data_IF_405299761967
#
_entry.id   IF_405299761967
#
_cell.length_a   1.000
_cell.length_b   1.000
_cell.length_c   1.000
_cell.angle_alpha   90.00
_cell.angle_beta   90.00
_cell.angle_gamma   90.00
#
_symmetry.space_group_name_H-M   'P 1'
#
loop_
_entity.id
_entity.type
_entity.pdbx_description
1 polymer ?
#
# COMPACT_ATOMS: atom_id res chain seq x y z
N UNK A 1 -52.42 -29.57 14.28
CA UNK A 1 -51.86 -28.41 15.04
C UNK A 1 -50.51 -29.14 15.59
N UNK A 2 -49.26 -29.01 14.95
CA UNK A 2 -48.23 -29.57 15.43
C UNK A 2 -46.88 -28.21 16.02
N UNK A 3 -47.29 -28.28 17.49
CA UNK A 3 -46.15 -27.30 18.14
C UNK A 3 -44.77 -27.79 17.75
N UNK A 4 -44.16 -27.52 17.09
CA UNK A 4 -42.56 -27.62 16.91
C UNK A 4 -41.61 -26.58 17.44
N UNK A 5 -41.55 -26.71 19.08
CA UNK A 5 -40.81 -26.14 20.03
C UNK A 5 -39.31 -26.85 19.96
N UNK A 6 -38.10 -26.59 18.94
CA UNK A 6 -36.97 -26.82 19.38
C UNK A 6 -35.50 -26.45 18.09
N UNK A 7 -36.10 -25.87 17.37
CA UNK A 7 -35.05 -25.28 16.63
C UNK A 7 -36.22 -23.91 16.05
N UNK A 8 -35.34 -22.83 16.03
CA UNK A 8 -35.07 -21.87 15.73
C UNK A 8 -34.14 -21.99 14.24
N UNK A 9 -34.48 -21.82 12.64
CA UNK A 9 -34.23 -21.53 12.08
C UNK A 9 -33.23 -21.00 12.28
N UNK A 10 -32.09 -21.25 12.42
CA UNK A 10 -31.09 -20.29 12.43
C UNK A 10 -30.08 -19.93 11.35
N UNK A 11 -30.81 -20.21 10.55
CA UNK A 11 -30.81 -19.70 8.82
C UNK A 11 -32.00 -19.07 8.28
N UNK A 12 -32.87 -18.83 8.87
CA UNK A 12 -33.78 -17.93 8.89
C UNK A 12 -33.64 -16.53 9.03
N UNK A 13 -33.15 -15.59 7.80
CA UNK A 13 -32.90 -14.33 7.75
C UNK A 13 -34.18 -13.34 7.28
N UNK A 14 -35.68 -13.87 7.35
CA UNK A 14 -36.31 -13.57 6.78
C UNK A 14 -36.54 -12.31 7.38
N UNK A 15 -36.87 -11.28 6.63
CA UNK A 15 -37.17 -9.41 7.10
C UNK A 15 -36.23 -9.18 7.90
N UNK A 16 -35.43 -10.03 8.60
CA UNK A 16 -34.31 -9.37 9.72
C UNK A 16 -33.96 -8.33 8.96
N UNK A 17 -33.53 -7.07 9.78
CA UNK A 17 -32.87 -5.85 8.92
C UNK A 17 -31.82 -5.75 10.06
N UNK A 18 -30.46 -5.59 9.53
CA UNK A 18 -28.98 -5.70 10.17
C UNK A 18 -28.11 -4.14 9.92
N UNK A 19 -27.87 -3.84 11.14
CA UNK A 19 -26.59 -2.44 11.44
C UNK A 19 -25.93 -2.44 10.40
N UNK A 20 -25.40 -1.98 9.38
CA UNK A 20 -24.44 -2.15 8.83
C UNK A 20 -23.42 -0.66 8.75
N UNK A 21 -22.30 -1.35 9.03
CA UNK A 21 -21.15 0.17 8.92
C UNK A 21 -20.47 -0.27 7.51
N UNK A 22 -20.45 1.02 6.98
CA UNK A 22 -19.24 1.03 5.51
C UNK A 22 -18.76 2.41 6.13
N UNK A 23 -17.81 2.68 4.74
CA UNK A 23 -16.52 4.12 5.13
C UNK A 23 -16.53 4.55 4.14
N UNK A 24 -16.94 5.71 4.03
CA UNK A 24 -16.80 6.89 3.03
C UNK A 24 -16.07 7.80 3.35
N UNK A 25 -15.00 8.00 3.04
CA UNK A 25 -13.85 8.99 3.36
C UNK A 25 -14.22 10.32 3.59
N UNK A 26 -14.98 11.06 2.83
CA UNK A 26 -15.83 12.10 2.86
C UNK A 26 -17.35 11.97 2.27
N UNK A 27 -17.86 11.93 4.71
CA UNK A 27 -19.42 11.54 4.72
C UNK A 27 -20.13 12.53 3.84
N UNK A 28 -21.09 12.15 3.00
CA UNK A 28 -21.58 12.53 2.30
C UNK A 28 -23.20 13.43 2.84
N UNK A 29 -23.80 13.80 2.61
CA UNK A 29 -24.62 14.60 3.05
C UNK A 29 -25.83 13.82 3.46
N UNK A 30 -26.37 13.39 1.99
CA UNK A 30 -27.46 12.33 1.45
C UNK A 30 -26.54 11.02 1.00
N UNK A 31 -26.46 10.25 2.46
CA UNK A 31 -26.02 8.80 1.81
C UNK A 31 -27.47 8.13 0.90
N UNK A 32 -26.74 7.10 0.13
CA UNK A 32 -27.63 6.31 -0.64
C UNK A 32 -27.15 4.70 -1.27
N UNK A 33 -27.44 3.74 -0.70
CA UNK A 33 -27.19 2.49 -1.29
C UNK A 33 -26.00 2.35 -2.59
N UNK A 34 -26.60 3.07 -3.52
CA UNK A 34 -26.43 2.54 -5.13
C UNK A 34 -24.76 3.53 -4.86
N UNK A 35 -24.18 4.58 -4.10
CA UNK A 35 -23.23 4.86 -3.73
C UNK A 35 -21.77 3.23 -3.57
N UNK A 36 -22.14 2.31 -2.63
CA UNK A 36 -21.96 1.16 -2.47
C UNK A 36 -22.18 0.35 -3.21
N UNK A 37 -23.39 0.19 -3.91
CA UNK A 37 -23.50 -0.80 -4.51
C UNK A 37 -22.85 -0.84 -6.54
N UNK A 38 -22.97 0.82 -6.68
CA UNK A 38 -22.86 0.46 -8.87
C UNK A 38 -21.53 0.33 -8.91
N UNK A 39 -21.21 -0.33 -9.75
CA UNK A 39 -19.94 -0.22 -10.02
C UNK A 39 -19.00 0.76 -10.31
N UNK A 40 -19.56 2.08 -11.25
CA UNK A 40 -19.26 3.24 -11.17
C UNK A 40 -18.11 3.46 -9.90
N UNK A 41 -17.26 4.48 -10.80
CA UNK A 41 -15.84 5.11 -9.12
C UNK A 41 -17.66 6.12 -8.49
N UNK A 42 -16.90 6.14 -7.15
CA UNK A 42 -17.40 7.26 -6.36
C UNK A 42 -16.70 8.01 -5.32
N UNK A 43 -16.73 9.19 -5.46
CA UNK A 43 -15.19 9.86 -4.30
C UNK A 43 -15.77 9.38 -3.54
N UNK A 44 -14.23 9.16 -2.53
CA UNK A 44 -14.21 8.75 -1.15
C UNK A 44 -15.05 7.56 -1.02
N UNK A 45 -14.96 6.30 -2.17
CA UNK A 45 -15.26 4.92 -1.72
C UNK A 45 -14.21 4.77 -1.75
N UNK A 46 -13.79 3.14 -1.36
CA UNK A 46 -12.59 2.51 -1.60
C UNK A 46 -12.87 1.33 -2.96
N UNK A 47 -12.55 1.43 -3.78
CA UNK A 47 -12.89 0.47 -4.96
C UNK A 47 -13.37 -0.69 -4.80
N UNK A 48 -12.46 -1.73 -3.48
CA UNK A 48 -12.53 -2.81 -2.72
C UNK A 48 -13.96 -2.99 -2.18
N UNK A 49 -14.02 -1.98 -1.69
CA UNK A 49 -16.07 -2.34 -0.41
C UNK A 49 -16.38 -1.83 -1.33
N UNK A 50 -16.36 -2.17 -2.74
CA UNK A 50 -17.62 -2.12 -3.48
C UNK A 50 -17.72 -4.08 -3.83
N UNK A 51 -16.62 -4.39 -3.83
CA UNK A 51 -16.52 -5.87 -4.21
C UNK A 51 -17.04 -6.20 -2.99
N UNK A 52 -16.89 -5.97 -1.92
CA UNK A 52 -17.95 -6.56 -0.39
C UNK A 52 -18.96 -6.18 -0.58
N UNK A 53 -19.54 -5.00 -1.08
CA UNK A 53 -20.70 -4.42 -0.52
C UNK A 53 -21.79 -5.19 -1.89
N UNK A 54 -21.43 -5.63 -3.09
CA UNK A 54 -22.19 -6.60 -3.79
C UNK A 54 -21.95 -8.46 -3.31
N UNK A 55 -20.88 -8.35 -2.96
CA UNK A 55 -21.29 -9.84 -2.24
C UNK A 55 -22.74 -9.56 -0.84
N UNK A 56 -22.41 -8.63 -0.19
CA UNK A 56 -23.34 -8.48 0.66
C UNK A 56 -24.68 -7.97 0.17
N UNK A 57 -24.88 -7.50 -0.88
CA UNK A 57 -26.35 -7.57 -1.42
C UNK A 57 -26.68 -8.79 -2.30
N UNK A 58 -25.86 -9.54 -2.93
CA UNK A 58 -26.58 -10.75 -3.03
C UNK A 58 -26.48 -11.95 -2.38
N UNK A 59 -26.44 -11.76 -0.99
CA UNK A 59 -26.54 -12.34 0.34
C UNK A 59 -27.63 -12.39 1.00
N UNK A 60 -27.99 -10.77 0.91
CA UNK A 60 -29.13 -9.84 0.98
C UNK A 60 -30.69 -9.86 0.52
N UNK A 61 -30.43 -10.22 -0.89
CA UNK A 61 -31.55 -10.84 -1.94
C UNK A 61 -31.80 -12.33 -1.74
N UNK A 62 -31.02 -12.98 -1.51
CA UNK A 62 -30.93 -14.09 -1.30
C UNK A 62 -31.97 -15.08 -0.05
N UNK A 63 -31.58 -14.07 1.02
CA UNK A 63 -31.55 -14.43 2.14
C UNK A 63 -33.14 -13.57 2.69
N UNK A 64 -33.32 -12.63 1.80
CA UNK A 64 -34.41 -11.70 2.24
C UNK A 64 -34.19 -10.91 3.59
N UNK A 65 -32.81 -10.40 3.95
CA UNK A 65 -32.64 -9.36 5.08
C UNK A 65 -32.77 -8.46 4.51
N UNK A 66 -32.14 -7.27 5.49
CA UNK A 66 -32.26 -5.53 5.00
C UNK A 66 -30.87 -5.29 5.43
N UNK A 67 -30.54 -4.38 4.96
CA UNK A 67 -29.16 -3.01 6.11
C UNK A 67 -30.21 -1.98 6.43
N UNK A 68 -29.53 -1.35 7.18
CA UNK A 68 -29.98 0.48 7.72
C UNK A 68 -28.35 0.49 8.15
N UNK A 69 -27.67 1.50 7.17
CA UNK A 69 -26.57 1.70 6.76
C UNK A 69 -25.74 2.84 8.10
N UNK A 70 -24.67 2.95 8.48
CA UNK A 70 -24.16 4.05 9.18
C UNK A 70 -23.17 3.78 8.09
N UNK A 71 -22.52 5.16 7.71
CA UNK A 71 -21.15 5.81 7.19
C UNK A 71 -20.60 6.47 8.29
N UNK A 72 -19.28 6.08 8.44
CA UNK A 72 -18.21 6.52 9.33
C UNK A 72 -16.83 6.97 8.01
N UNK A 73 -15.96 7.69 8.97
CA UNK A 73 -14.90 8.27 7.66
C UNK A 73 -13.65 7.32 8.05
N UNK A 74 -13.41 6.21 9.06
CA UNK A 74 -12.59 5.81 9.20
C UNK A 74 -12.93 4.13 9.87
N UNK A 75 -12.00 3.19 8.94
CA UNK A 75 -11.75 1.67 9.06
C UNK A 75 -12.09 1.61 10.71
N UNK A 76 -10.45 1.75 11.32
CA UNK A 76 -9.81 1.23 12.27
C UNK A 76 -9.96 2.23 13.08
N UNK A 77 -10.26 2.48 14.43
CA UNK A 77 -10.14 2.76 15.48
C UNK A 77 -10.20 1.86 17.23
N UNK A 78 -9.35 3.03 18.05
CA UNK A 78 -9.23 1.75 19.37
C UNK A 78 -10.87 1.57 20.03
N UNK A 79 -10.88 0.62 20.73
CA UNK A 79 -11.96 0.31 21.27
C UNK A 79 -11.67 0.56 22.61
N UNK A 80 -12.37 2.29 22.66
CA UNK A 80 -12.64 3.21 23.98
C UNK A 80 -14.16 3.44 23.53
N UNK A 81 -14.93 3.46 24.72
CA UNK A 81 -15.90 3.75 24.92
C UNK A 81 -16.20 5.40 24.88
N UNK A 82 -17.06 5.94 24.05
CA UNK A 82 -17.02 7.33 23.75
C UNK A 82 -15.92 7.96 22.95
N UNK A 83 -15.33 7.17 22.34
CA UNK A 83 -14.53 8.03 21.08
C UNK A 83 -15.37 8.01 19.48
N UNK A 84 -14.43 8.44 18.56
CA UNK A 84 -15.08 8.85 17.27
C UNK A 84 -15.31 7.01 16.78
N UNK A 85 -16.11 7.16 16.20
CA UNK A 85 -17.44 6.32 15.69
C UNK A 85 -16.25 5.67 14.62
N UNK A 86 -15.73 4.65 14.67
CA UNK A 86 -15.37 3.90 13.69
C UNK A 86 -15.63 2.13 13.44
N UNK A 87 -15.47 2.06 11.79
CA UNK A 87 -15.79 0.75 11.54
C UNK A 87 -15.60 -0.54 13.01
N UNK A 88 -14.22 -0.90 13.37
CA UNK A 88 -14.02 -1.87 14.29
C UNK A 88 -14.38 -1.61 15.78
N UNK A 89 -14.46 -0.32 16.23
CA UNK A 89 -14.61 0.34 17.88
C UNK A 89 -16.14 0.13 17.61
N UNK A 90 -17.00 0.08 16.32
CA UNK A 90 -18.71 0.26 16.79
C UNK A 90 -18.91 -1.13 16.63
N UNK A 91 -18.12 -2.21 16.01
CA UNK A 91 -18.16 -3.92 15.57
C UNK A 91 -17.85 -4.51 17.58
N UNK A 92 -17.31 -3.74 17.87
CA UNK A 92 -16.46 -4.51 19.43
C UNK A 92 -17.29 -4.22 20.16
N UNK A 93 -18.04 -2.74 20.23
CA UNK A 93 -19.04 -2.59 21.23
C UNK A 93 -20.44 -3.15 20.82
N UNK A 94 -20.61 -3.70 20.10
CA UNK A 94 -21.82 -4.23 19.54
C UNK A 94 -22.86 -2.78 18.91
N UNK A 95 -22.82 -1.84 18.39
CA UNK A 95 -23.33 -1.15 17.83
C UNK A 95 -23.89 -1.01 16.16
N UNK A 96 -22.80 -1.84 16.00
CA UNK A 96 -23.53 -2.42 14.32
C UNK A 96 -22.84 -3.90 14.36
N UNK A 97 -23.42 -4.34 13.66
CA UNK A 97 -23.38 -5.61 13.45
C UNK A 97 -23.07 -6.67 12.40
N UNK A 98 -22.85 -5.51 11.12
CA UNK A 98 -21.78 -6.03 10.22
C UNK A 98 -21.01 -5.03 9.25
N UNK A 99 -19.89 -5.06 8.57
CA UNK A 99 -19.41 -4.32 7.97
C UNK A 99 -19.52 -4.28 6.65
N UNK A 100 -19.87 -3.45 5.74
CA UNK A 100 -19.95 -3.45 4.88
C UNK A 100 -19.01 -2.56 3.90
N UNK A 101 -17.42 -3.13 4.33
CA UNK A 101 -16.51 -2.56 3.79
C UNK A 101 -15.41 -3.76 3.89
N UNK A 102 -14.10 -2.83 3.25
CA UNK A 102 -12.76 -4.04 2.72
C UNK A 102 -11.83 -2.96 3.51
N UNK A 103 -11.10 -3.75 4.42
CA UNK A 103 -10.08 -3.23 5.64
C UNK A 103 -8.92 -4.05 5.34
N UNK A 104 -7.63 -3.23 5.59
CA UNK A 104 -6.54 -4.09 5.81
C UNK A 104 -6.63 -4.12 7.01
N UNK A 105 -6.17 -5.63 7.65
CA UNK A 105 -6.26 -6.02 9.12
C UNK A 105 -4.99 -6.67 9.43
N UNK A 106 -4.55 -5.83 10.54
CA UNK A 106 -3.58 -6.61 11.39
C UNK A 106 -3.66 -7.54 12.40
N UNK A 107 -2.74 -8.30 12.54
CA UNK A 107 -3.00 -9.74 13.88
C UNK A 107 -3.54 -8.89 14.82
N UNK A 108 -3.13 -7.54 15.48
CA UNK A 108 -3.39 -7.46 16.92
C UNK A 108 -5.22 -6.46 16.90
N UNK A 109 -5.89 -6.69 15.61
CA UNK A 109 -7.59 -6.45 15.28
C UNK A 109 -7.89 -7.14 15.60
N UNK A 110 -7.31 -8.78 15.26
CA UNK A 110 -8.66 -9.84 15.28
C UNK A 110 -8.79 -10.65 16.51
N UNK A 111 -8.03 -9.97 17.59
CA UNK A 111 -8.38 -9.87 18.85
C UNK A 111 -9.71 -8.78 19.41
N UNK A 112 -10.32 -8.32 18.51
CA UNK A 112 -11.25 -6.65 18.38
C UNK A 112 -12.70 -6.95 17.54
N UNK A 113 -12.38 -7.69 16.42
CA UNK A 113 -12.90 -8.33 15.12
C UNK A 113 -12.77 -9.58 14.30
N UNK A 114 -13.85 -10.00 14.28
CA UNK A 114 -14.03 -11.41 13.06
C UNK A 114 -14.03 -10.90 11.91
N UNK A 115 -13.17 -11.18 10.76
CA UNK A 115 -13.35 -11.11 9.62
C UNK A 115 -13.35 -11.94 8.84
N UNK A 116 -14.19 -12.08 7.87
CA UNK A 116 -14.69 -13.33 6.42
C UNK A 116 -13.33 -13.58 6.02
N UNK A 117 -12.80 -14.93 5.81
CA UNK A 117 -11.64 -14.98 5.48
C UNK A 117 -12.09 -17.03 4.31
N UNK A 118 -11.79 -16.99 3.47
CA UNK A 118 -11.08 -16.26 2.61
C UNK A 118 -11.67 -14.89 2.26
N UNK A 119 -10.99 -14.22 1.95
CA UNK A 119 -11.16 -12.14 1.70
C UNK A 119 -11.63 -12.41 0.24
N UNK A 120 -12.61 -11.10 0.23
CA UNK A 120 -13.30 -11.49 -0.97
C UNK A 120 -13.02 -10.65 -1.80
N UNK A 121 -12.05 -10.06 -1.63
CA UNK A 121 -10.65 -9.41 -2.67
C UNK A 121 -9.21 -9.31 -2.17
N UNK A 122 -8.51 -9.97 -2.59
CA UNK A 122 -6.79 -10.00 -2.14
C UNK A 122 -6.00 -8.30 -3.40
N UNK A 123 -5.78 -7.85 -2.76
CA UNK A 123 -4.94 -6.62 -2.87
C UNK A 123 -3.54 -7.13 -2.72
N UNK A 124 -2.38 -7.47 -3.71
CA UNK A 124 -1.00 -7.03 -3.69
C UNK A 124 -0.28 -5.43 -3.81
N UNK A 125 0.42 -5.12 -3.09
CA UNK A 125 1.22 -4.38 -3.14
C UNK A 125 2.59 -4.53 -3.23
N UNK A 126 2.84 -4.03 -4.38
CA UNK A 126 4.15 -4.53 -5.27
C UNK A 126 5.03 -3.01 -4.99
N UNK A 127 6.07 -2.96 -4.41
CA UNK A 127 7.12 -1.73 -4.14
C UNK A 127 8.08 -2.38 -5.38
N UNK A 128 7.61 -0.89 -6.21
CA UNK A 128 8.74 -0.73 -7.51
C UNK A 128 9.84 0.57 -7.08
N UNK A 129 11.26 -0.40 -7.11
CA UNK A 129 12.16 1.16 -6.91
C UNK A 129 12.66 1.21 -8.51
N UNK A 130 12.50 2.11 -9.22
CA UNK A 130 13.01 2.57 -10.44
C UNK A 130 14.22 2.27 -10.03
N UNK A 131 15.04 1.63 -10.75
CA UNK A 131 16.96 2.20 -11.07
C UNK A 131 16.79 3.13 -11.44
N UNK A 132 17.08 4.30 -11.15
CA UNK A 132 17.83 5.03 -11.64
C UNK A 132 18.90 4.73 -13.29
N UNK A 133 18.36 4.76 -14.39
CA UNK A 133 19.17 4.69 -15.83
C UNK A 133 20.91 5.60 -15.85
N UNK A 134 20.36 6.25 -14.90
CA UNK A 134 21.86 7.58 -14.69
C UNK A 134 22.67 7.61 -13.45
N UNK A 135 23.24 7.17 -13.30
CA UNK A 135 23.88 7.02 -11.64
C UNK A 135 25.68 6.61 -11.46
N UNK A 136 25.68 6.80 -10.06
CA UNK A 136 27.35 6.33 -9.99
C UNK A 136 28.03 5.09 -11.16
N UNK A 137 27.09 4.02 -11.67
CA UNK A 137 27.56 3.48 -12.36
C UNK A 137 27.44 3.44 -14.13
N UNK A 138 27.17 4.18 -14.56
CA UNK A 138 27.68 4.65 -16.00
C UNK A 138 29.02 4.63 -15.97
N UNK A 139 29.11 3.54 -16.60
CA UNK A 139 30.53 3.09 -17.63
C UNK A 139 31.61 4.18 -17.83
N UNK A 140 31.36 5.81 -17.38
CA UNK A 140 32.92 6.09 -18.05
C UNK A 140 33.82 6.18 -17.99
N UNK A 141 34.64 6.27 -19.25
CA UNK A 141 35.85 5.27 -18.45
C UNK A 141 36.89 6.58 -17.38
N UNK A 142 36.96 5.69 -16.54
CA UNK A 142 37.11 6.45 -15.10
C UNK A 142 39.05 5.63 -15.26
N UNK A 143 39.69 5.48 -16.39
CA UNK A 143 40.68 5.54 -16.05
C UNK A 143 42.05 6.33 -15.17
N UNK A 144 41.58 7.74 -15.76
CA UNK A 144 42.22 9.13 -15.47
C UNK A 144 41.57 9.46 -13.82
N UNK A 145 40.60 9.14 -13.25
CA UNK A 145 40.00 9.39 -12.21
C UNK A 145 40.09 8.95 -11.07
N UNK A 146 41.33 8.17 -10.67
CA UNK A 146 41.79 7.68 -9.33
C UNK A 146 43.06 8.74 -8.85
N UNK A 147 43.51 9.43 -9.99
CA UNK A 147 44.16 10.84 -9.76
C UNK A 147 43.58 12.72 -10.16
N UNK A 148 44.07 13.57 -9.24
CA UNK A 148 43.55 14.58 -9.19
C UNK A 148 44.33 14.83 -10.84
N UNK A 149 43.45 16.13 -11.46
CA UNK A 149 44.09 16.73 -12.64
C UNK A 149 45.57 17.47 -12.41
N UNK A 150 45.51 17.70 -11.10
CA UNK A 150 47.07 18.14 -10.59
C UNK A 150 47.85 17.57 -10.67
N UNK A 151 47.58 15.99 -10.22
CA UNK A 151 48.99 14.86 -10.22
C UNK A 151 49.43 14.59 -12.06
N UNK A 152 48.48 14.71 -12.52
CA UNK A 152 48.42 14.06 -14.02
C UNK A 152 49.19 15.33 -14.45
N UNK A 153 49.24 16.70 -14.15
CA UNK A 153 50.08 17.45 -14.65
C UNK A 153 51.33 17.98 -14.06
N UNK A 154 51.41 17.37 -12.83
CA UNK A 154 52.68 16.97 -12.20
C UNK A 154 53.63 15.61 -12.77
N UNK A 155 52.91 14.21 -13.13
CA UNK A 155 53.38 13.90 -13.76
C UNK A 155 53.99 13.93 -14.85
N UNK A 156 53.24 14.73 -15.72
CA UNK A 156 54.11 15.02 -17.11
C UNK A 156 55.12 16.18 -16.72
N UNK A 157 55.15 16.87 -16.06
CA UNK A 157 55.94 17.60 -15.79
C UNK A 157 57.03 16.97 -15.33
N UNK A 158 57.13 16.50 -13.68
CA UNK A 158 58.33 15.22 -13.99
C UNK A 158 58.96 14.20 -15.03
N UNK A 159 57.97 13.63 -15.81
CA UNK A 159 58.57 12.82 -16.99
C UNK A 159 59.37 14.09 -18.19
N UNK A 160 59.20 15.05 -18.40
CA UNK A 160 59.62 16.28 -19.16
C UNK A 160 60.56 16.38 -18.77
N UNK A 161 60.95 16.66 -16.57
CA UNK A 161 62.15 17.40 -16.44
C UNK A 161 62.58 15.79 -16.98
N UNK A 162 62.61 14.26 -16.05
CA UNK A 162 64.11 13.53 -16.60
C UNK A 162 64.45 13.22 -17.67
N UNK A 163 63.46 13.26 -18.60
CA UNK A 163 63.73 13.33 -19.98
C UNK A 163 64.51 14.70 -20.45
N UNK A 164 64.40 16.07 -20.45
CA UNK A 164 65.70 16.94 -20.39
C UNK A 164 66.90 16.36 -19.47
N UNK A 165 66.91 16.01 -18.54
CA UNK A 165 68.01 15.61 -17.49
C UNK A 165 68.72 14.72 -18.66
N UNK A 166 68.44 13.67 -19.05
CA UNK A 166 68.78 12.76 -19.44
C UNK A 166 69.51 13.01 -20.93
N UNK A 167 68.31 13.80 -21.57
CA UNK A 167 69.26 14.16 -22.79
C UNK A 167 70.49 15.33 -22.80
N UNK A 168 70.15 15.75 -22.04
CA UNK A 168 71.39 16.47 -21.57
C UNK A 168 72.55 16.20 -20.98
N UNK A 169 72.69 15.35 -20.25
CA UNK A 169 73.44 14.40 -19.84
C UNK A 169 73.92 13.09 -20.49
N UNK A 170 73.08 12.73 -21.80
CA UNK A 170 73.42 11.88 -23.07
C UNK A 170 74.35 12.73 -23.56
N UNK A 171 74.00 14.23 -24.39
CA UNK A 171 74.70 15.15 -24.92
C UNK A 171 75.85 14.84 -24.51
N UNK A 172 76.35 15.04 -23.17
CA UNK A 172 77.55 15.72 -22.41
C UNK A 172 78.34 14.62 -22.10
N UNK A 173 77.80 13.10 -22.20
CA UNK A 173 78.29 11.94 -22.18
C UNK A 173 79.31 11.42 -23.30
N UNK A 174 78.74 12.68 -24.44
CA UNK A 174 79.79 12.22 -25.97
C UNK A 174 80.02 11.28 -26.06
N UNK A 175 79.26 10.12 -26.06
CA UNK A 175 79.71 8.95 -26.29
C UNK A 175 80.25 8.35 -27.78
N UNK A 176 81.16 8.33 -28.55
CA UNK A 176 81.59 8.06 -29.77
C UNK A 176 80.32 7.17 -30.05
N UNK A 177 79.60 6.83 -31.20
CA UNK A 177 78.80 6.13 -31.78
C UNK A 177 79.50 4.89 -31.90
N UNK A 178 78.84 3.17 -31.63
CA UNK A 178 79.47 2.00 -32.01
C UNK A 178 80.11 1.65 -33.59
#
# INVERSE_FOLDING_TARGET
KNIGFKYYRRWDFHNLTLRAVSVILEKPDVFKPEMLLDVKYTPGVAAMTKISAQLLKALMEKHNFRFNYTIVSRWIGEPVVNSTLTVTNSLYWRQQDISCTTARIFPKWLEWVDIFHPPASMLETKFYYLIPDRGVGEYENRFLTPMSPGVWWCSCGAALACALVLAVSAALEGRPKP
#
